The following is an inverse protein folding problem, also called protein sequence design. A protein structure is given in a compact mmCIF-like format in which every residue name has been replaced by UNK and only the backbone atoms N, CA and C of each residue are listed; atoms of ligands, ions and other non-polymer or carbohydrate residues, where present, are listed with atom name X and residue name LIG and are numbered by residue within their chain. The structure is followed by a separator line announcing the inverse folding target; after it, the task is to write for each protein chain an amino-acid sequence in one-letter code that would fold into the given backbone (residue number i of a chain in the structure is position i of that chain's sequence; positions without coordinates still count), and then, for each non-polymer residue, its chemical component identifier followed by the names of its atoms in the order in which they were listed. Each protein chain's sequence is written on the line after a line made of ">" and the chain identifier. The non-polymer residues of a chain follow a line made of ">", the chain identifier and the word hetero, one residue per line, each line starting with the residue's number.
data_IF_535285920944
#
_entry.id   IF_535285920944
#
_cell.length_a   1.000
_cell.length_b   1.000
_cell.length_c   1.000
_cell.angle_alpha   90.00
_cell.angle_beta   90.00
_cell.angle_gamma   90.00
#
_symmetry.space_group_name_H-M   'P 1'
#
loop_
_entity.id
_entity.type
_entity.pdbx_description
1 polymer ?
#
# COMPACT_ATOMS: atom_id res chain seq x y z
N UNK A 1 16.85 29.09 5.31
CA UNK A 1 16.52 27.66 4.92
C UNK A 1 15.19 27.98 4.04
N UNK A 2 15.03 27.39 2.79
CA UNK A 2 13.74 27.61 2.12
C UNK A 2 13.42 25.99 1.89
N UNK A 3 12.32 26.02 3.11
CA UNK A 3 11.78 25.07 3.00
C UNK A 3 10.89 24.44 1.83
N UNK A 4 11.01 23.47 0.99
CA UNK A 4 10.60 23.21 -0.41
C UNK A 4 9.53 22.82 0.32
N UNK A 5 8.32 22.83 -0.14
CA UNK A 5 7.03 22.66 0.09
C UNK A 5 6.34 21.76 -1.63
N UNK A 6 6.62 20.37 -1.37
CA UNK A 6 6.22 19.67 -2.86
C UNK A 6 4.84 19.93 -2.99
N UNK A 7 4.07 19.71 -4.23
CA UNK A 7 2.60 19.59 -4.67
C UNK A 7 2.85 17.79 -4.68
N UNK A 8 2.20 17.34 -4.27
CA UNK A 8 2.36 15.88 -4.19
C UNK A 8 0.47 15.43 -4.83
N UNK A 9 0.09 14.96 -5.84
CA UNK A 9 -1.34 14.39 -5.99
C UNK A 9 -1.50 12.73 -6.12
N UNK A 10 -2.00 12.52 -5.17
CA UNK A 10 -2.03 10.87 -4.81
C UNK A 10 -3.97 10.92 -4.91
N UNK A 11 -4.41 9.81 -4.54
CA UNK A 11 -5.75 9.19 -4.55
C UNK A 11 -5.88 8.77 -2.86
N UNK A 12 -7.04 8.78 -2.33
CA UNK A 12 -7.70 8.47 -1.33
C UNK A 12 -8.68 7.27 -1.73
N UNK A 13 -8.43 5.94 -1.52
CA UNK A 13 -9.02 4.76 -2.09
C UNK A 13 -9.39 4.05 -0.71
N UNK A 14 -10.36 3.57 -0.95
CA UNK A 14 -11.04 2.79 0.55
C UNK A 14 -11.71 1.68 0.19
N UNK A 15 -11.10 0.44 0.69
CA UNK A 15 -11.28 -0.41 1.11
C UNK A 15 -12.49 -1.35 2.03
N UNK A 16 -13.44 -1.52 1.01
CA UNK A 16 -14.89 -2.38 2.21
C UNK A 16 -14.68 -3.14 3.29
N UNK A 17 -14.28 -2.82 4.64
CA UNK A 17 -14.99 -4.46 5.00
C UNK A 17 -16.21 -4.71 5.71
N UNK A 18 -16.79 -4.06 5.23
CA UNK A 18 -18.91 -4.21 5.35
C UNK A 18 -19.08 -3.42 4.81
N UNK A 19 -20.42 -3.08 5.16
CA UNK A 19 -21.49 -2.61 4.54
C UNK A 19 -21.09 -1.35 5.19
N UNK A 20 -20.79 -0.78 6.43
CA UNK A 20 -20.21 0.49 6.87
C UNK A 20 -19.62 1.14 7.31
N UNK A 21 -17.98 0.13 6.98
CA UNK A 21 -16.45 -0.08 7.26
C UNK A 21 -15.74 0.25 5.85
N UNK A 22 -15.00 0.82 6.33
CA UNK A 22 -13.76 0.49 5.08
C UNK A 22 -12.22 1.17 5.63
N UNK A 23 -10.85 0.43 5.19
CA UNK A 23 -9.98 0.59 5.21
C UNK A 23 -9.35 2.11 4.39
N UNK A 24 -9.07 3.34 4.88
CA UNK A 24 -8.57 4.51 3.57
C UNK A 24 -7.06 4.20 3.72
N UNK A 25 -6.72 4.19 2.19
CA UNK A 25 -5.21 4.38 1.84
C UNK A 25 -5.01 5.38 1.32
N UNK A 26 -3.93 6.48 1.24
CA UNK A 26 -3.30 7.45 0.00
C UNK A 26 -2.30 6.73 -0.45
N UNK A 27 -2.52 6.76 -1.56
CA UNK A 27 -1.23 6.00 -2.71
C UNK A 27 -0.77 7.52 -3.54
N UNK A 28 0.25 7.86 -4.26
CA UNK A 28 0.23 8.61 -5.37
C UNK A 28 0.59 7.68 -7.02
N UNK A 29 0.64 6.17 -6.44
CA UNK A 29 1.02 5.25 -7.61
C UNK A 29 -0.43 4.47 -7.95
N UNK A 30 -1.39 5.16 -7.98
CA UNK A 30 -3.03 4.58 -8.04
C UNK A 30 -3.09 3.81 -9.41
N UNK A 31 -2.03 3.73 -10.44
CA UNK A 31 -1.82 3.02 -11.37
C UNK A 31 -1.39 1.59 -10.91
N UNK A 32 -1.15 1.29 -10.01
CA UNK A 32 -0.53 0.06 -9.29
C UNK A 32 -1.72 -0.80 -8.81
N UNK A 33 -2.86 -0.22 -8.50
CA UNK A 33 -4.08 -0.96 -7.74
C UNK A 33 -4.54 -2.21 -7.91
N UNK A 34 -4.13 -2.61 -8.80
CA UNK A 34 -4.66 -3.73 -9.56
C UNK A 34 -3.74 -4.74 -9.25
N UNK A 35 -2.29 -4.31 -9.06
CA UNK A 35 -1.85 -5.43 -8.55
C UNK A 35 -1.70 -5.53 -6.49
N UNK A 36 -2.36 -4.50 -5.82
CA UNK A 36 -2.69 -4.71 -4.64
C UNK A 36 -2.38 -6.54 -4.28
N UNK A 37 -1.80 -7.04 -3.45
CA UNK A 37 -2.12 -8.44 -2.99
C UNK A 37 -2.41 -8.11 -1.34
N UNK A 38 -1.99 -7.38 -0.73
CA UNK A 38 -2.53 -7.32 0.78
C UNK A 38 -2.73 -5.94 1.18
N UNK A 39 -3.09 -5.32 2.09
CA UNK A 39 -3.36 -4.20 3.11
C UNK A 39 -1.99 -5.05 4.35
N UNK A 40 -1.34 -3.37 4.67
CA UNK A 40 -0.58 -3.26 6.09
C UNK A 40 -1.17 -1.69 6.87
N UNK A 41 -1.37 -2.59 7.81
CA UNK A 41 -2.01 -1.39 9.25
C UNK A 41 -0.67 -1.01 10.15
N UNK A 42 -0.80 -0.23 10.96
CA UNK A 42 0.31 0.08 11.86
C UNK A 42 0.03 -0.41 13.23
N UNK A 43 0.51 -0.90 14.26
CA UNK A 43 0.30 -1.50 15.23
C UNK A 43 -0.67 -1.26 16.22
N UNK A 44 -0.89 0.56 15.71
CA UNK A 44 -1.91 1.38 16.61
C UNK A 44 -3.27 1.41 16.34
N UNK A 45 -3.56 0.71 14.72
CA UNK A 45 -4.90 0.68 14.20
C UNK A 45 -5.47 0.09 14.33
N UNK A 46 -6.81 0.96 14.40
CA UNK A 46 -8.26 -0.29 15.40
C UNK A 46 -8.37 -1.27 15.17
N UNK A 47 -8.11 -1.81 13.30
CA UNK A 47 -8.45 -3.01 13.01
C UNK A 47 -7.68 -4.02 13.62
N UNK A 48 -5.85 -3.95 14.00
CA UNK A 48 -4.86 -4.31 14.57
C UNK A 48 -5.00 -4.75 16.43
N UNK A 49 -5.78 -3.31 17.22
CA UNK A 49 -6.33 -3.60 18.25
C UNK A 49 -7.30 -4.69 18.29
N UNK A 50 -8.14 -5.07 17.30
CA UNK A 50 -9.31 -5.46 17.16
C UNK A 50 -9.29 -7.21 17.19
N UNK A 51 -8.13 -7.39 16.08
CA UNK A 51 -7.36 -8.49 15.78
C UNK A 51 -6.96 -8.68 16.88
N UNK A 52 -6.25 -8.05 18.02
CA UNK A 52 -5.06 -8.56 18.82
C UNK A 52 -6.09 -8.93 19.94
N UNK A 53 -7.39 -8.26 20.52
CA UNK A 53 -8.07 -8.68 21.11
C UNK A 53 -8.62 -9.97 21.59
N UNK A 54 -8.50 -10.65 20.40
CA UNK A 54 -8.76 -12.03 19.82
C UNK A 54 -7.90 -13.20 19.91
N UNK A 55 -6.77 -12.61 19.79
CA UNK A 55 -5.03 -13.60 19.23
C UNK A 55 -4.26 -13.17 20.08
N UNK A 56 -3.57 -13.71 21.13
CA UNK A 56 -2.23 -13.62 21.73
C UNK A 56 -0.95 -13.26 21.65
N UNK A 57 -1.18 -13.61 20.42
CA UNK A 57 0.24 -13.63 19.25
C UNK A 57 0.16 -12.36 18.97
N UNK A 58 -0.75 -12.24 18.30
CA UNK A 58 -0.46 -11.07 17.65
C UNK A 58 -0.53 -9.85 18.93
N UNK A 59 -1.32 -9.90 19.48
CA UNK A 59 -0.76 -8.94 20.61
C UNK A 59 0.52 -8.91 21.38
N UNK A 60 1.38 -9.77 21.26
CA UNK A 60 2.55 -9.95 21.80
C UNK A 60 3.47 -9.15 20.61
N UNK A 61 3.13 -9.55 19.21
CA UNK A 61 3.21 -8.36 18.23
C UNK A 61 3.61 -6.85 18.53
N UNK A 62 1.91 -6.56 18.69
CA UNK A 62 1.46 -4.94 18.51
C UNK A 62 3.01 -4.67 20.01
N UNK A 63 3.00 -5.52 20.92
CA UNK A 63 3.72 -4.60 22.04
C UNK A 63 5.09 -4.86 21.40
N UNK A 64 5.85 -5.49 20.71
CA UNK A 64 6.76 -5.85 20.35
C UNK A 64 7.29 -4.41 19.58
N UNK A 65 6.04 -4.54 18.04
CA UNK A 65 6.13 -2.83 17.54
C UNK A 65 6.31 -1.88 18.34
N UNK A 66 5.50 -1.68 19.46
CA UNK A 66 5.18 -0.41 20.21
C UNK A 66 6.67 0.15 20.83
N UNK A 67 7.59 -0.82 21.37
CA UNK A 67 8.44 -1.01 22.09
C UNK A 67 9.58 -0.28 21.24
N UNK A 68 9.95 -0.73 19.78
CA UNK A 68 10.56 -0.22 19.14
C UNK A 68 10.34 1.13 18.88
N UNK A 69 11.22 1.97 19.67
CA UNK A 69 10.62 3.34 19.18
C UNK A 69 12.58 3.64 18.65
N UNK A 70 12.29 3.20 17.00
CA UNK A 70 13.40 3.42 16.52
C UNK A 70 13.10 4.94 15.25
N UNK A 71 14.11 5.54 15.41
CA UNK A 71 14.25 6.93 14.48
C UNK A 71 14.09 6.80 13.03
N UNK A 72 13.28 7.57 12.52
CA UNK A 72 12.29 7.22 10.98
C UNK A 72 13.54 6.90 10.16
N UNK A 73 14.35 7.00 10.66
CA UNK A 73 15.82 7.30 9.35
C UNK A 73 16.30 5.87 9.58
N UNK A 74 16.19 4.83 10.70
CA UNK A 74 16.27 3.92 10.67
C UNK A 74 15.40 2.85 10.45
N UNK A 75 13.92 3.07 10.11
CA UNK A 75 13.30 2.00 9.66
C UNK A 75 13.61 1.98 8.83
N UNK A 76 14.03 2.14 7.83
CA UNK A 76 14.49 1.74 5.88
C UNK A 76 14.80 0.56 6.38
N UNK A 77 15.95 0.25 7.48
CA UNK A 77 17.11 -0.46 7.66
C UNK A 77 16.57 -1.66 8.75
N UNK A 78 15.61 -1.57 9.12
CA UNK A 78 14.97 -2.60 10.08
C UNK A 78 14.40 -4.30 9.40
N UNK A 79 14.58 -5.02 10.02
CA UNK A 79 14.17 -6.02 9.40
C UNK A 79 12.26 -6.41 9.22
N UNK A 80 11.55 -6.05 8.06
CA UNK A 80 10.18 -6.13 8.10
C UNK A 80 9.49 -7.26 8.25
N UNK A 81 8.55 -7.12 9.86
CA UNK A 81 8.14 -7.79 10.21
C UNK A 81 6.67 -7.56 10.15
N UNK A 82 5.85 -8.76 10.26
CA UNK A 82 4.22 -8.22 9.87
C UNK A 82 3.88 -9.72 10.43
N UNK A 83 2.21 -9.62 10.75
CA UNK A 83 1.51 -10.95 11.31
C UNK A 83 0.21 -10.78 10.63
N UNK A 84 -0.58 -11.54 10.24
CA UNK A 84 -1.59 -11.36 9.74
C UNK A 84 -2.73 -11.53 10.86
N UNK A 85 -3.89 -10.41 10.39
CA UNK A 85 -4.83 -10.46 11.31
C UNK A 85 -6.35 -11.20 11.07
N UNK A 86 -6.22 -12.03 10.29
CA UNK A 86 -7.48 -12.62 10.11
C UNK A 86 -8.26 -12.13 9.49
N UNK A 87 -8.33 -10.48 9.22
CA UNK A 87 -9.58 -10.02 8.32
C UNK A 87 -9.19 -9.58 7.16
N UNK A 88 -9.94 -9.66 6.09
CA UNK A 88 -10.07 -9.40 4.82
C UNK A 88 -10.98 -7.75 4.28
N UNK A 89 -10.24 -7.13 3.61
CA UNK A 89 -11.05 -5.81 2.83
C UNK A 89 -11.43 -6.28 1.65
N UNK A 90 -12.47 -5.29 0.90
CA UNK A 90 -13.00 -5.98 -0.60
C UNK A 90 -11.51 -5.26 -1.16
N UNK A 91 -11.07 -5.19 -2.37
CA UNK A 91 -10.78 -5.06 -3.44
C UNK A 91 -11.57 -3.90 -4.18
N UNK A 92 -11.66 -2.46 -4.54
CA UNK A 92 -12.25 -1.84 -4.85
C UNK A 92 -12.81 -1.84 -6.14
N UNK A 93 -12.10 -2.35 -7.29
CA UNK A 93 -12.44 -2.50 -8.45
C UNK A 93 -12.60 -3.52 -8.68
N UNK A 94 -12.11 -4.72 -8.27
CA UNK A 94 -12.12 -6.04 -8.60
C UNK A 94 -13.82 -6.97 -7.62
N UNK A 95 -13.76 -6.25 -6.44
CA UNK A 95 -14.68 -7.01 -5.72
C UNK A 95 -13.97 -8.19 -5.03
N UNK A 96 -12.75 -8.45 -5.40
CA UNK A 96 -11.87 -9.36 -4.61
C UNK A 96 -11.86 -9.33 -2.92
N UNK A 97 -11.32 -10.22 -2.40
CA UNK A 97 -11.12 -10.14 -0.73
C UNK A 97 -9.34 -9.50 -0.87
N UNK A 98 -9.24 -9.08 0.35
CA UNK A 98 -7.57 -8.28 0.06
C UNK A 98 -7.67 -8.48 1.75
N UNK A 99 -6.08 -9.62 1.87
CA UNK A 99 -5.76 -9.60 3.56
C UNK A 99 -5.80 -8.48 4.25
N UNK A 100 -5.81 -8.29 5.48
CA UNK A 100 -5.00 -7.05 5.91
C UNK A 100 -4.10 -7.66 7.33
N UNK A 101 -2.17 -6.93 6.86
CA UNK A 101 -1.71 -7.56 7.68
C UNK A 101 -1.08 -5.96 9.02
N UNK A 102 -0.82 -6.80 10.17
CA UNK A 102 0.27 -5.43 10.79
C UNK A 102 1.15 -5.76 10.46
N UNK A 103 2.21 -4.73 10.18
CA UNK A 103 3.57 -4.57 9.48
C UNK A 103 4.49 -3.37 10.46
N UNK A 104 5.38 -3.81 11.21
CA UNK A 104 6.36 -2.81 12.17
C UNK A 104 6.49 -1.58 11.11
N UNK A 105 6.97 -1.76 9.81
CA UNK A 105 7.11 -0.18 9.17
C UNK A 105 6.25 0.67 9.03
N UNK A 106 4.88 0.17 9.15
CA UNK A 106 3.46 1.24 9.05
C UNK A 106 3.54 1.92 10.12
N UNK A 107 3.28 3.31 10.31
CA UNK A 107 3.13 4.18 11.25
C UNK A 107 1.71 5.07 11.13
N UNK A 108 1.28 5.02 11.98
CA UNK A 108 -0.18 5.43 12.80
C UNK A 108 -0.17 7.14 12.10
N UNK A 109 0.70 7.75 12.64
CA UNK A 109 1.17 9.21 11.97
C UNK A 109 0.61 9.64 10.77
N UNK A 110 1.56 8.40 9.64
CA UNK A 110 1.12 8.54 8.18
C UNK A 110 -0.40 8.08 7.52
N UNK A 111 -1.09 9.71 7.12
CA UNK A 111 -2.39 8.80 6.74
C UNK A 111 -3.26 8.43 7.49
N UNK A 112 -3.85 7.36 7.04
CA UNK A 112 -4.86 6.28 7.93
C UNK A 112 -4.31 5.87 8.94
N UNK A 113 -2.55 5.32 8.80
CA UNK A 113 -2.04 4.10 9.48
C UNK A 113 -1.99 2.86 8.92
N UNK A 114 -2.84 3.17 7.60
CA UNK A 114 -3.01 1.85 6.84
C UNK A 114 -2.57 2.40 5.05
N UNK A 115 -1.76 1.22 4.14
CA UNK A 115 -1.28 1.58 3.14
C UNK A 115 -1.88 0.11 2.62
N UNK A 116 -1.93 0.31 1.10
CA UNK A 116 -1.91 -0.60 -0.02
C UNK A 116 -0.55 -1.48 -0.32
N UNK A 117 -0.58 -2.72 -0.69
CA UNK A 117 0.88 -2.98 -0.63
C UNK A 117 1.00 -3.70 -1.91
N UNK A 118 1.66 -3.37 -2.64
CA UNK A 118 1.85 -3.88 -4.37
C UNK A 118 3.56 -4.59 -4.46
N UNK A 119 3.61 -5.35 -4.16
CA UNK A 119 5.10 -6.42 -4.12
C UNK A 119 5.72 -6.11 -5.37
N UNK A 120 4.54 -6.01 -6.42
CA UNK A 120 4.90 -6.29 -7.88
C UNK A 120 6.12 -4.93 -8.00
N UNK A 121 5.88 -3.89 -7.68
CA UNK A 121 6.13 -2.77 -8.06
C UNK A 121 6.76 -1.47 -6.61
N UNK A 122 6.90 -2.24 -5.86
CA UNK A 122 6.98 -1.68 -4.33
C UNK A 122 8.32 -2.68 -3.75
N UNK A 123 9.44 -2.12 -3.31
CA UNK A 123 10.65 -2.65 -3.08
C UNK A 123 10.46 -3.28 -1.84
N UNK A 124 9.93 -2.39 -0.75
CA UNK A 124 9.53 -2.93 0.81
C UNK A 124 8.28 -3.79 0.36
N UNK A 125 7.56 -3.75 0.25
CA UNK A 125 6.54 -4.78 -0.17
C UNK A 125 6.75 -5.97 -1.28
N UNK A 126 7.50 -6.40 -1.74
CA UNK A 126 8.33 -7.26 -2.38
C UNK A 126 9.17 -8.15 -1.39
N UNK A 127 9.72 -7.09 -0.77
CA UNK A 127 10.79 -8.00 0.25
C UNK A 127 9.80 -8.53 1.42
N UNK A 128 8.78 -7.84 2.19
CA UNK A 128 7.65 -9.04 3.00
C UNK A 128 7.14 -9.78 2.38
N UNK A 129 6.44 -9.32 1.35
CA UNK A 129 5.52 -10.47 0.28
C UNK A 129 6.63 -12.16 0.11
N UNK A 130 7.57 -11.18 -0.45
CA UNK A 130 8.90 -12.93 -0.55
C UNK A 130 8.88 -13.65 0.87
N UNK A 131 9.18 -12.86 1.98
CA UNK A 131 9.41 -13.72 3.38
C UNK A 131 8.30 -14.31 3.92
N UNK A 132 7.34 -13.76 3.76
CA UNK A 132 5.99 -14.06 3.80
C UNK A 132 4.88 -14.91 3.49
N UNK A 133 5.78 -15.41 1.98
CA UNK A 133 5.28 -16.13 0.78
C UNK A 133 3.64 -15.67 -0.04
N UNK A 134 3.67 -14.08 0.53
CA UNK A 134 2.26 -13.92 -0.40
C UNK A 134 2.36 -13.32 -1.77
N UNK A 135 1.60 -13.57 -2.72
CA UNK A 135 1.22 -13.26 -4.10
C UNK A 135 2.35 -11.84 -4.10
N UNK A 136 3.16 -12.02 -5.39
CA UNK A 136 3.17 -10.80 -5.53
C UNK A 136 3.07 -10.82 -7.86
N UNK A 137 2.16 -9.70 -7.74
CA UNK A 137 1.15 -9.94 -9.49
C UNK A 137 1.72 -8.52 -9.85
N UNK A 138 2.17 -8.48 -11.11
CA UNK A 138 2.66 -7.50 -11.99
C UNK A 138 1.80 -6.85 -12.67
N UNK A 139 1.72 -5.50 -12.74
CA UNK A 139 1.18 -4.98 -13.46
C UNK A 139 1.09 -3.77 -14.08
N UNK A 140 2.62 -3.52 -14.19
CA UNK A 140 3.43 -2.53 -14.79
C UNK A 140 4.37 -3.67 -15.74
N UNK A 141 4.34 -2.97 -16.65
CA UNK A 141 5.60 -3.49 -17.86
C UNK A 141 6.59 -2.90 -18.03
N UNK A 142 7.62 -3.06 -18.72
CA UNK A 142 8.58 -1.88 -19.22
C UNK A 142 8.44 -1.23 -20.97
N UNK A 143 7.99 -0.13 -20.62
CA UNK A 143 8.11 1.07 -21.64
C UNK A 143 8.90 0.88 -22.83
N UNK A 144 10.68 -0.03 -22.36
CA UNK A 144 11.50 -0.69 -23.20
C UNK A 144 11.56 -1.24 -23.47
N UNK A 145 10.42 -2.40 -23.19
CA UNK A 145 10.44 -4.26 -23.72
C UNK A 145 11.25 -4.75 -23.19
N UNK A 146 11.58 -4.05 -21.98
CA UNK A 146 12.94 -5.01 -21.25
C UNK A 146 11.96 -6.35 -20.43
N UNK A 147 12.41 -7.67 -20.25
CA UNK A 147 11.83 -8.60 -19.96
C UNK A 147 11.89 -8.04 -17.71
N UNK A 148 10.74 -7.94 -17.33
CA UNK A 148 10.50 -8.07 -15.87
C UNK A 148 10.65 -8.80 -15.32
N UNK A 149 11.50 -9.45 -14.14
CA UNK A 149 11.50 -10.74 -13.42
C UNK A 149 11.24 -10.55 -11.79
N UNK A 150 10.00 -10.76 -11.81
CA UNK A 150 9.39 -10.05 -10.17
C UNK A 150 10.31 -11.52 -8.94
N UNK A 151 10.64 -11.92 -9.23
CA UNK A 151 11.50 -13.38 -8.85
C UNK A 151 12.68 -12.66 -8.17
N UNK A 152 13.24 -11.66 -8.94
CA UNK A 152 14.41 -11.08 -8.37
C UNK A 152 14.32 -10.20 -7.52
N UNK A 153 13.24 -9.11 -8.14
CA UNK A 153 13.00 -7.36 -7.63
C UNK A 153 11.62 -7.31 -8.02
N UNK A 154 11.06 -6.35 -7.44
CA UNK A 154 10.24 -5.12 -7.55
C UNK A 154 10.33 -4.30 -8.44
N UNK A 155 9.29 -4.44 -9.80
CA UNK A 155 9.72 -3.49 -11.07
C UNK A 155 9.08 -2.22 -10.42
N UNK A 156 9.63 -1.20 -10.35
CA UNK A 156 9.48 0.23 -9.64
C UNK A 156 9.22 1.03 -10.34
N UNK A 157 9.95 1.10 -11.71
CA UNK A 157 9.74 2.04 -12.51
C UNK A 157 7.90 2.60 -12.98
N UNK A 158 8.24 3.22 -14.11
CA UNK A 158 7.06 3.43 -14.54
C UNK A 158 6.30 3.20 -15.80
N UNK A 159 5.86 2.41 -16.32
CA UNK A 159 5.41 1.49 -17.94
C UNK A 159 4.07 1.66 -18.13
N UNK A 160 3.32 1.07 -19.26
CA UNK A 160 2.66 0.68 -19.61
C UNK A 160 1.49 -0.46 -18.47
N UNK A 161 0.49 -0.38 -18.32
CA UNK A 161 -0.41 -1.21 -17.15
C UNK A 161 -0.56 -2.64 -18.43
N UNK A 162 -0.45 -3.89 -17.74
CA UNK A 162 -0.54 -4.82 -17.71
C UNK A 162 -1.65 -6.03 -16.72
N UNK A 163 -2.41 -6.66 -17.26
CA UNK A 163 -2.88 -7.11 -15.86
C UNK A 163 -4.17 -6.54 -15.14
N UNK A 164 -4.37 -5.85 -15.95
CA UNK A 164 -4.91 -4.49 -15.04
C UNK A 164 -6.57 -4.08 -15.43
N UNK A 165 -7.10 -5.16 -16.24
CA UNK A 165 -8.30 -5.58 -16.91
C UNK A 165 -8.70 -3.96 -18.27
N UNK A 166 -9.64 -3.27 -17.87
CA UNK A 166 -9.72 -2.16 -19.05
C UNK A 166 -9.03 -1.12 -18.86
N UNK A 167 -8.01 -1.06 -18.36
CA UNK A 167 -6.49 -0.18 -17.92
C UNK A 167 -5.60 -0.62 -18.62
N UNK A 168 -5.36 -1.85 -19.26
CA UNK A 168 -4.07 -2.31 -19.96
C UNK A 168 -4.13 -1.58 -21.16
N UNK A 169 -2.62 -1.51 -21.11
CA UNK A 169 -2.09 -0.35 -22.07
C UNK A 169 -1.62 0.88 -22.09
N UNK A 170 -2.40 1.73 -20.75
CA UNK A 170 -2.67 2.81 -20.45
C UNK A 170 -1.08 2.60 -19.42
N UNK A 171 0.20 4.37 -19.62
CA UNK A 171 0.76 4.76 -19.66
C UNK A 171 0.65 5.22 -18.38
N UNK A 172 1.59 5.85 -17.34
CA UNK A 172 1.16 6.43 -15.92
C UNK A 172 0.30 7.41 -15.63
N UNK A 173 0.22 8.26 -16.51
CA UNK A 173 -0.69 9.60 -16.60
C UNK A 173 -2.14 9.37 -16.92
N UNK A 174 -2.46 8.46 -17.77
CA UNK A 174 -3.14 8.08 -18.28
C UNK A 174 -4.20 6.88 -16.98
N UNK A 175 -3.72 5.82 -16.89
CA UNK A 175 -3.81 5.19 -15.67
C UNK A 175 -4.40 6.02 -14.31
N UNK A 176 -3.23 6.61 -13.84
CA UNK A 176 -3.68 7.59 -12.87
C UNK A 176 -5.03 8.01 -13.31
N UNK A 177 -5.73 9.07 -13.90
CA UNK A 177 -6.43 9.71 -14.43
C UNK A 177 -7.77 8.78 -14.36
N UNK A 178 -7.47 7.72 -15.56
CA UNK A 178 -8.30 6.58 -15.24
C UNK A 178 -8.94 5.72 -14.18
N UNK A 179 -7.95 5.21 -13.30
CA UNK A 179 -8.43 4.14 -12.55
C UNK A 179 -8.94 5.27 -11.02
N UNK A 180 -8.86 6.91 -10.98
CA UNK A 180 -9.20 7.47 -9.99
C UNK A 180 -10.88 8.12 -10.43
N UNK A 181 -10.57 8.28 -11.49
CA UNK A 181 -12.42 7.87 -12.02
C UNK A 181 -12.73 7.17 -11.96
N UNK A 182 -12.97 5.94 -11.71
CA UNK A 182 -13.28 4.81 -11.85
C UNK A 182 -13.61 4.70 -10.29
N UNK A 183 -12.51 5.10 -9.23
CA UNK A 183 -12.99 5.03 -8.18
C UNK A 183 -13.93 5.99 -7.71
N UNK A 184 -13.61 7.33 -7.91
CA UNK A 184 -15.08 8.45 -8.09
C UNK A 184 -16.19 8.03 -7.91
N UNK A 185 -16.54 7.15 -9.31
CA UNK A 185 -17.70 6.66 -9.93
C UNK A 185 -18.66 5.84 -9.04
N UNK A 186 -17.35 4.86 -8.18
CA UNK A 186 -18.29 3.73 -7.32
C UNK A 186 -18.08 4.55 -5.96
N UNK A 187 -17.68 5.95 -5.55
CA UNK A 187 -17.53 6.06 -4.67
C UNK A 187 -16.72 5.67 -3.40
N UNK A 188 -15.41 5.06 -4.34
CA UNK A 188 -14.65 4.06 -2.98
C UNK A 188 -12.89 4.96 -3.11
N UNK A 189 -12.87 6.19 -3.82
CA UNK A 189 -11.93 7.01 -4.03
C UNK A 189 -12.23 8.31 -3.82
N UNK A 190 -10.98 9.46 -4.24
CA UNK A 190 -10.94 10.78 -4.78
C UNK A 190 -10.06 10.99 -4.57
N UNK A 191 -9.61 12.10 -5.51
CA UNK A 191 -8.08 12.80 -5.80
C UNK A 191 -7.77 13.41 -4.75
N UNK A 192 -6.75 13.64 -4.43
CA UNK A 192 -6.14 14.40 -3.01
C UNK A 192 -5.22 15.13 -3.62
N UNK A 193 -4.74 16.23 -3.59
CA UNK A 193 -3.85 17.12 -3.19
C UNK A 193 -2.92 17.47 -1.82
N UNK A 194 -1.72 16.99 -1.54
CA UNK A 194 -1.05 17.40 -0.53
C UNK A 194 -0.18 18.14 -0.58
N UNK A 195 0.07 19.21 0.11
CA UNK A 195 1.67 19.62 0.10
C UNK A 195 2.05 19.16 1.56
N UNK A 196 3.35 18.45 0.85
CA UNK A 196 4.30 17.73 1.64
C UNK A 196 5.66 18.23 2.13
N UNK A 197 6.49 18.26 3.14
CA UNK A 197 7.86 19.00 3.27
C UNK A 197 8.81 17.50 2.90
N UNK A 198 9.02 17.92 1.49
CA UNK A 198 10.08 16.99 0.76
C UNK A 198 11.04 15.91 1.48
N UNK A 199 11.26 16.36 2.80
CA UNK A 199 11.99 15.15 3.80
C UNK A 199 11.26 13.87 4.10
N UNK A 200 9.52 14.20 3.93
CA UNK A 200 8.97 12.75 4.32
C UNK A 200 8.86 11.83 2.71
N UNK A 201 9.19 12.66 1.97
CA UNK A 201 8.65 11.60 0.75
C UNK A 201 9.83 10.92 0.25
N UNK A 202 11.03 10.94 0.76
CA UNK A 202 12.01 10.02 0.25
C UNK A 202 11.68 8.42 0.92
N UNK A 203 10.54 8.20 2.25
CA UNK A 203 10.72 7.27 2.90
C UNK A 203 9.54 6.46 3.03
N UNK A 204 8.51 6.79 1.87
CA UNK A 204 7.12 6.19 1.89
C UNK A 204 6.93 5.64 -0.19
#
# INVERSE_FOLDING_TARGET
>A
QRNWIGRSEGVEIHFTLSDADAVSVYTTRPDTLMGVTYLAVAAQHPLALEAASKDQDLQDFLEECNQVKVAEADMAKLEKKGMNTGYYATHPLTGEPVPIWVANFVLMEYGSGAVMSVPGHDQRDWEFATKYNLPIQQVIESMSGDPVDLRVAAFTAKGSLVNSGQFNGLGFSEGFSAIAKALEEKGLGSKQVNFINEVIFKQI
#
